data_IF_293251552495
#
_entry.id   IF_293251552495
#
_cell.length_a   1.000
_cell.length_b   1.000
_cell.length_c   1.000
_cell.angle_alpha   90.00
_cell.angle_beta   90.00
_cell.angle_gamma   90.00
#
_symmetry.space_group_name_H-M   'P 1'
#
loop_
_entity.id
_entity.type
_entity.pdbx_description
1 polymer ?
#
# COMPACT_ATOMS: atom_id res chain seq x y z
N UNK A 1 16.98 3.69 46.65
CA UNK A 1 17.39 3.15 45.80
C UNK A 1 17.82 2.04 46.38
N UNK A 2 16.76 0.80 46.66
CA UNK A 2 17.56 -0.65 46.86
C UNK A 2 16.62 -1.74 46.45
N UNK A 3 15.45 -1.23 45.53
CA UNK A 3 14.64 -2.78 44.85
C UNK A 3 14.27 -2.91 43.94
N UNK A 4 14.94 -2.45 43.09
CA UNK A 4 15.35 -2.67 40.98
C UNK A 4 16.22 -3.29 40.94
N UNK A 5 17.21 -3.40 41.81
CA UNK A 5 18.53 -4.00 41.34
C UNK A 5 18.90 -5.58 41.13
N UNK A 6 17.28 -6.26 41.84
CA UNK A 6 17.72 -7.78 41.42
C UNK A 6 15.99 -8.29 40.95
N UNK A 7 15.38 -7.21 40.42
CA UNK A 7 14.71 -8.16 39.06
C UNK A 7 15.93 -9.14 38.00
N UNK A 8 16.27 -10.22 38.57
CA UNK A 8 16.72 -10.88 37.84
C UNK A 8 16.83 -10.69 35.80
N UNK A 9 17.52 -10.25 35.58
CA UNK A 9 18.05 -10.18 33.97
C UNK A 9 18.87 -11.21 33.79
N UNK A 10 19.20 -12.61 34.44
CA UNK A 10 19.53 -13.91 33.81
C UNK A 10 19.10 -14.52 32.56
N UNK A 11 19.26 -13.83 31.68
CA UNK A 11 18.92 -14.91 30.73
C UNK A 11 19.45 -16.11 30.53
N UNK A 12 18.90 -17.00 30.91
CA UNK A 12 19.22 -18.77 30.83
C UNK A 12 20.87 -19.04 29.68
N UNK A 13 21.17 -19.90 29.78
CA UNK A 13 22.23 -20.15 28.85
C UNK A 13 21.73 -20.41 27.45
N UNK A 14 20.77 -20.93 27.35
CA UNK A 14 20.16 -21.28 26.19
C UNK A 14 19.47 -20.12 25.50
N UNK A 15 18.93 -19.17 26.23
CA UNK A 15 18.71 -17.77 25.64
C UNK A 15 19.45 -16.85 24.87
N UNK A 16 20.81 -16.76 25.90
CA UNK A 16 21.69 -16.10 25.68
C UNK A 16 22.50 -17.08 23.90
N UNK A 17 22.55 -18.46 23.55
CA UNK A 17 22.37 -19.01 22.59
C UNK A 17 21.77 -18.48 21.49
N UNK A 18 20.21 -18.64 21.60
CA UNK A 18 19.60 -18.26 21.28
C UNK A 18 19.92 -16.80 20.55
N UNK A 19 19.91 -15.95 21.55
CA UNK A 19 20.31 -14.02 20.81
C UNK A 19 21.60 -14.46 20.30
N UNK A 20 22.94 -15.21 20.10
CA UNK A 20 23.85 -15.59 19.69
C UNK A 20 23.12 -15.98 18.19
N UNK A 21 22.57 -16.86 17.80
CA UNK A 21 22.14 -17.05 16.52
C UNK A 21 21.53 -16.43 15.79
N UNK A 22 20.75 -15.10 16.19
CA UNK A 22 20.17 -14.14 15.65
C UNK A 22 21.15 -12.78 15.99
N UNK A 23 21.78 -12.34 16.53
CA UNK A 23 23.13 -11.58 16.45
C UNK A 23 24.24 -11.88 15.36
N UNK A 24 24.41 -13.25 14.66
CA UNK A 24 25.13 -13.89 13.61
C UNK A 24 24.46 -13.59 12.62
N UNK A 25 22.81 -13.95 12.27
CA UNK A 25 22.24 -13.84 11.18
C UNK A 25 22.09 -12.28 10.79
N UNK A 26 22.14 -11.25 11.64
CA UNK A 26 22.23 -9.98 11.55
C UNK A 26 23.08 -9.33 10.53
N UNK A 27 24.09 -9.91 10.57
CA UNK A 27 25.21 -9.18 9.63
C UNK A 27 25.78 -8.01 9.70
N UNK A 28 25.90 -7.71 8.52
CA UNK A 28 26.05 -5.91 8.28
C UNK A 28 25.05 -4.85 8.82
N UNK A 29 23.78 -5.64 9.05
CA UNK A 29 22.85 -4.63 9.85
C UNK A 29 22.77 -4.97 11.20
N UNK A 30 23.93 -5.52 11.97
CA UNK A 30 24.14 -5.31 13.70
C UNK A 30 25.07 -4.28 13.77
N UNK A 31 25.64 -3.34 13.01
CA UNK A 31 26.15 -2.02 13.23
C UNK A 31 25.36 -0.61 13.34
N UNK A 32 24.11 -0.74 12.23
CA UNK A 32 23.40 0.20 12.28
C UNK A 32 22.29 0.03 13.38
N UNK A 33 22.09 -1.53 13.80
CA UNK A 33 20.77 -1.82 14.95
C UNK A 33 21.75 -1.59 16.71
N UNK A 34 23.12 -1.44 16.42
CA UNK A 34 23.59 -0.76 17.40
C UNK A 34 23.82 0.25 17.19
N UNK A 35 23.83 1.23 16.37
CA UNK A 35 23.75 2.69 16.64
C UNK A 35 22.35 3.25 17.02
N UNK A 36 21.66 2.86 16.95
CA UNK A 36 19.96 2.91 17.92
C UNK A 36 20.79 3.40 19.36
N UNK A 37 21.23 3.01 20.09
CA UNK A 37 21.70 3.33 21.50
C UNK A 37 23.48 3.63 21.55
N UNK A 38 23.93 3.67 20.68
CA UNK A 38 25.51 4.24 20.89
C UNK A 38 25.05 5.65 20.16
N UNK A 39 24.48 6.07 19.10
CA UNK A 39 24.68 7.01 18.32
C UNK A 39 23.58 8.11 19.30
N UNK A 40 23.76 8.86 20.51
CA UNK A 40 22.75 9.48 21.40
C UNK A 40 22.63 10.90 21.01
N UNK A 41 23.14 11.75 20.11
CA UNK A 41 22.81 12.55 19.81
C UNK A 41 22.26 12.61 18.00
N UNK A 42 21.91 11.62 17.54
CA UNK A 42 21.95 11.85 16.07
C UNK A 42 20.40 11.01 15.72
N UNK A 43 20.17 10.41 14.38
CA UNK A 43 18.85 10.44 14.00
C UNK A 43 18.30 8.94 14.58
N UNK A 44 19.46 8.46 15.48
CA UNK A 44 19.16 7.19 15.64
C UNK A 44 18.48 6.61 16.70
N UNK A 45 19.26 8.16 18.12
CA UNK A 45 18.67 7.92 18.79
C UNK A 45 16.99 8.65 19.34
N UNK A 46 16.62 9.91 17.92
CA UNK A 46 15.32 9.67 18.13
C UNK A 46 14.65 8.23 17.23
N UNK A 47 14.90 7.61 16.63
CA UNK A 47 14.23 6.53 16.09
C UNK A 47 14.20 5.58 17.17
N UNK A 48 14.65 5.28 18.26
CA UNK A 48 15.09 4.66 19.03
C UNK A 48 13.73 4.59 20.13
N UNK A 49 13.72 5.90 20.51
CA UNK A 49 12.74 7.09 21.35
C UNK A 49 11.57 7.01 20.87
N UNK A 50 11.21 6.78 19.18
CA UNK A 50 9.61 6.42 18.39
C UNK A 50 9.54 5.08 18.38
N UNK A 51 10.63 4.03 17.99
CA UNK A 51 10.16 2.56 18.73
C UNK A 51 9.72 2.35 19.77
N UNK A 52 10.30 2.81 20.77
CA UNK A 52 10.03 2.23 22.00
C UNK A 52 8.23 3.16 22.38
N UNK A 53 7.89 4.38 22.23
CA UNK A 53 6.75 4.94 21.99
C UNK A 53 5.73 4.24 22.05
N UNK A 54 5.91 3.34 20.78
CA UNK A 54 4.89 2.26 19.86
C UNK A 54 3.98 2.49 18.96
N UNK A 55 3.18 2.54 18.30
CA UNK A 55 2.32 2.63 17.35
C UNK A 55 1.15 3.37 17.69
N UNK A 56 0.76 4.29 16.99
CA UNK A 56 0.13 5.61 16.95
C UNK A 56 -1.51 5.04 16.19
N UNK A 57 -2.61 4.69 16.63
CA UNK A 57 -3.92 5.01 16.21
C UNK A 57 -4.01 5.76 15.30
N UNK A 58 -4.14 6.08 13.94
CA UNK A 58 -4.86 7.19 13.32
C UNK A 58 -6.60 6.50 12.78
N UNK A 59 -7.29 7.66 12.87
CA UNK A 59 -8.38 8.11 12.28
C UNK A 59 -8.46 7.84 11.16
N UNK A 60 -9.21 7.01 10.08
CA UNK A 60 -9.14 7.63 8.81
C UNK A 60 -10.03 8.41 8.61
N UNK A 61 -11.12 8.92 9.09
CA UNK A 61 -12.32 10.13 8.57
C UNK A 61 -11.95 10.96 9.23
N UNK A 62 -11.03 11.41 10.45
CA UNK A 62 -10.68 12.21 10.29
C UNK A 62 -8.93 12.93 9.82
N UNK A 63 -8.22 12.22 9.19
CA UNK A 63 -7.35 12.12 8.10
C UNK A 63 -7.58 13.15 6.92
N UNK A 64 -8.91 11.80 6.38
CA UNK A 64 -9.93 12.60 5.37
C UNK A 64 -10.65 13.84 5.46
N UNK A 65 -10.75 14.29 6.48
CA UNK A 65 -11.15 15.54 6.54
C UNK A 65 -9.71 16.25 6.54
N UNK A 66 -9.00 16.39 7.31
CA UNK A 66 -7.64 17.11 7.20
C UNK A 66 -7.34 17.11 6.13
N UNK A 67 -7.28 16.29 4.99
CA UNK A 67 -6.94 16.18 3.88
C UNK A 67 -7.97 17.43 3.00
N UNK A 68 -9.02 17.10 3.17
CA UNK A 68 -10.07 18.29 2.42
C UNK A 68 -9.75 19.67 3.05
N UNK A 69 -10.04 20.00 4.47
CA UNK A 69 -9.62 21.06 5.01
C UNK A 69 -8.33 21.78 3.95
N UNK A 70 -7.27 20.65 3.71
CA UNK A 70 -6.20 21.30 2.96
C UNK A 70 -6.49 21.61 1.44
N UNK A 71 -7.20 20.75 0.96
CA UNK A 71 -7.70 20.89 -0.30
C UNK A 71 -8.81 22.11 -0.56
N UNK A 72 -9.54 22.13 0.56
CA UNK A 72 -10.63 23.53 0.42
C UNK A 72 -9.47 25.17 0.39
N UNK A 73 -9.02 24.79 1.66
CA UNK A 73 -7.85 26.00 1.98
C UNK A 73 -6.56 26.47 0.45
N UNK A 74 -6.50 25.85 0.13
CA UNK A 74 -5.34 25.68 -1.24
C UNK A 74 -6.40 26.40 -2.31
N UNK A 75 -7.45 26.10 -2.76
CA UNK A 75 -8.36 26.61 -3.71
C UNK A 75 -8.39 28.08 -3.43
N UNK A 76 -8.97 28.70 -2.30
CA UNK A 76 -8.79 29.88 -1.50
C UNK A 76 -7.49 30.67 -1.55
N UNK A 77 -6.63 29.81 -1.79
CA UNK A 77 -4.94 30.77 -1.95
C UNK A 77 -4.56 31.20 -1.42
N UNK A 78 -4.91 30.39 0.33
CA UNK A 78 -4.36 30.60 1.40
C UNK A 78 -2.77 30.71 1.34
N UNK A 79 -1.93 31.32 2.35
CA UNK A 79 -0.33 31.00 2.42
C UNK A 79 -0.09 29.79 3.46
N UNK A 80 0.39 28.97 2.64
CA UNK A 80 1.14 27.75 3.83
C UNK A 80 1.13 27.65 5.35
N UNK A 81 1.90 28.78 5.33
CA UNK A 81 2.38 29.57 6.54
C UNK A 81 1.37 29.89 7.40
N UNK A 82 0.28 30.38 6.81
CA UNK A 82 -0.91 30.83 7.52
C UNK A 82 -1.95 29.42 8.03
N UNK A 83 -1.48 28.23 7.13
CA UNK A 83 -2.14 27.53 7.59
C UNK A 83 -1.92 26.52 8.66
N UNK A 84 -0.19 26.49 8.34
CA UNK A 84 0.56 25.73 9.50
C UNK A 84 -0.03 26.70 11.02
N UNK A 85 -0.38 27.75 11.05
CA UNK A 85 -0.32 28.59 12.44
C UNK A 85 -2.13 28.67 12.92
N UNK A 86 -2.85 28.17 12.40
CA UNK A 86 -4.29 28.05 12.11
C UNK A 86 -4.50 26.78 12.89
N UNK A 87 -3.64 25.61 12.05
CA UNK A 87 -3.77 24.23 12.84
C UNK A 87 -2.96 24.03 14.08
N UNK A 88 -1.87 24.81 14.52
CA UNK A 88 -1.49 24.63 15.63
C UNK A 88 -2.07 24.96 16.94
N UNK A 89 -3.47 24.55 17.52
CA UNK A 89 -4.12 24.45 18.71
C UNK A 89 -4.11 22.58 18.84
N UNK A 90 -2.91 22.72 20.03
CA UNK A 90 -3.20 21.81 21.05
C UNK A 90 -3.10 20.07 21.03
N UNK A 91 -4.04 19.72 19.79
CA UNK A 91 -3.65 18.56 19.71
C UNK A 91 -3.04 18.54 18.19
N UNK A 92 -2.10 16.77 18.32
CA UNK A 92 -1.16 16.40 17.22
C UNK A 92 -2.62 16.54 16.04
N UNK A 93 -2.24 16.39 14.70
CA UNK A 93 -3.39 16.22 13.72
C UNK A 93 -2.86 14.74 13.46
N UNK A 94 -4.07 14.49 12.67
CA UNK A 94 -3.92 12.69 12.19
C UNK A 94 -2.45 12.66 11.12
N UNK A 95 -2.69 13.85 10.63
CA UNK A 95 -1.89 14.09 9.19
C UNK A 95 -0.31 14.16 9.80
N UNK A 96 0.09 14.99 10.90
CA UNK A 96 1.27 14.88 11.05
C UNK A 96 2.03 13.25 12.07
N UNK A 97 0.45 12.73 12.35
CA UNK A 97 0.94 11.10 13.23
C UNK A 97 1.34 10.23 11.66
N UNK A 98 0.44 10.76 10.40
CA UNK A 98 0.89 9.48 9.51
C UNK A 98 2.08 10.17 9.03
N UNK A 99 2.72 11.34 8.76
CA UNK A 99 4.10 11.70 8.06
C UNK A 99 5.02 11.33 9.36
N UNK A 100 4.63 11.47 10.37
CA UNK A 100 5.90 10.40 11.70
C UNK A 100 6.00 8.71 11.07
N UNK A 101 4.71 8.35 11.15
CA UNK A 101 4.88 7.43 10.91
C UNK A 101 5.08 6.57 9.86
N UNK A 102 5.01 7.12 8.45
CA UNK A 102 5.84 7.26 7.42
C UNK A 102 7.55 7.10 7.40
N UNK A 103 7.77 8.09 8.26
CA UNK A 103 9.57 8.86 8.51
C UNK A 103 10.05 7.37 9.18
N UNK A 104 9.39 6.95 10.27
CA UNK A 104 9.45 6.21 11.06
C UNK A 104 10.06 4.84 10.35
N UNK A 105 8.56 3.91 9.35
CA UNK A 105 8.97 3.40 8.16
C UNK A 105 10.25 3.10 7.39
N UNK A 106 10.51 4.45 7.46
CA UNK A 106 11.44 4.69 6.19
C UNK A 106 13.02 4.26 6.97
N UNK A 107 13.14 5.06 7.84
CA UNK A 107 13.85 4.63 9.15
C UNK A 107 14.34 3.49 9.61
N UNK A 108 13.34 2.76 10.09
CA UNK A 108 13.18 1.34 10.19
C UNK A 108 13.85 0.10 8.62
N UNK A 109 13.16 0.49 7.90
CA UNK A 109 13.85 -0.08 6.78
C UNK A 109 15.06 0.05 6.20
N UNK A 110 15.79 1.37 5.96
CA UNK A 110 17.44 1.75 6.29
C UNK A 110 18.46 0.86 7.26
N UNK A 111 17.87 0.25 8.16
CA UNK A 111 18.64 -0.88 8.97
C UNK A 111 18.78 -2.22 8.22
N UNK A 112 18.13 -2.13 6.82
CA UNK A 112 18.42 -3.46 6.05
C UNK A 112 18.19 -4.59 7.18
N UNK A 113 17.35 -4.88 7.97
CA UNK A 113 17.42 -6.34 8.66
C UNK A 113 16.66 -7.55 7.81
N UNK A 114 17.37 -8.72 7.91
CA UNK A 114 17.24 -9.47 7.23
C UNK A 114 15.94 -10.20 7.29
N UNK A 115 15.40 -10.60 5.96
CA UNK A 115 13.96 -11.05 6.22
C UNK A 115 13.74 -11.94 6.84
N UNK A 116 14.60 -13.37 7.08
CA UNK A 116 15.05 -14.22 7.65
C UNK A 116 15.45 -14.27 9.13
N UNK A 117 15.69 -13.57 9.95
CA UNK A 117 16.32 -12.82 10.97
C UNK A 117 15.49 -14.09 11.82
N UNK A 118 13.96 -13.62 12.13
CA UNK A 118 13.22 -14.90 12.88
C UNK A 118 12.67 -15.78 12.26
N UNK A 119 12.82 -16.20 11.17
CA UNK A 119 11.88 -17.63 10.66
C UNK A 119 11.57 -18.93 11.77
N UNK A 120 12.99 -19.02 12.95
CA UNK A 120 13.28 -19.94 14.00
C UNK A 120 13.17 -19.81 15.26
N UNK A 121 12.05 -18.51 15.11
CA UNK A 121 11.74 -18.39 16.29
C UNK A 121 10.28 -18.40 16.49
N UNK A 122 9.72 -17.97 17.53
CA UNK A 122 7.90 -18.15 17.98
C UNK A 122 7.84 -17.17 18.26
N UNK A 123 6.71 -16.23 17.59
CA UNK A 123 6.21 -14.73 17.64
C UNK A 123 6.49 -14.77 19.07
N UNK A 124 5.94 -15.20 19.84
CA UNK A 124 5.24 -14.83 21.38
C UNK A 124 6.85 -14.38 21.99
N UNK A 125 7.62 -15.01 21.83
CA UNK A 125 9.01 -14.78 21.82
C UNK A 125 9.88 -13.43 21.41
N UNK A 126 9.71 -13.29 20.20
CA UNK A 126 9.99 -11.79 19.46
C UNK A 126 8.92 -11.12 20.35
N UNK A 127 7.88 -11.01 20.34
CA UNK A 127 7.05 -10.05 21.19
C UNK A 127 7.28 -10.02 22.57
N UNK A 128 7.77 -10.74 23.34
CA UNK A 128 8.76 -10.98 24.66
C UNK A 128 9.69 -10.06 24.61
N UNK A 129 10.62 -10.16 23.62
CA UNK A 129 11.78 -9.32 23.54
C UNK A 129 11.85 -7.94 23.06
N UNK A 130 10.61 -7.59 22.17
CA UNK A 130 10.36 -5.96 21.63
C UNK A 130 10.06 -5.51 23.10
N UNK A 131 9.39 -6.16 23.69
CA UNK A 131 8.54 -5.84 25.36
C UNK A 131 9.96 -5.30 26.20
N UNK A 132 11.04 -6.56 25.85
CA UNK A 132 11.64 -5.81 27.12
C UNK A 132 12.98 -4.92 26.13
N UNK A 133 13.09 -5.17 25.19
CA UNK A 133 14.17 -3.94 24.33
C UNK A 133 13.39 -2.51 24.35
N UNK A 134 11.77 -2.91 24.71
CA UNK A 134 10.98 -1.16 24.68
C UNK A 134 11.08 -0.31 26.22
N UNK A 135 11.03 -1.53 27.06
CA UNK A 135 11.43 -0.89 28.75
C UNK A 135 12.65 -1.13 29.05
N UNK A 136 13.75 -0.83 28.09
CA UNK A 136 14.85 -0.56 28.47
C UNK A 136 15.42 0.64 28.39
N UNK A 137 16.06 1.39 28.83
CA UNK A 137 16.84 2.78 28.19
C UNK A 137 18.31 2.15 27.69
N UNK A 138 19.17 3.24 26.77
CA UNK A 138 20.19 3.11 26.00
C UNK A 138 21.40 2.48 26.82
N UNK A 139 21.73 2.96 27.86
CA UNK A 139 22.92 2.65 28.97
C UNK A 139 22.18 1.03 29.40
N UNK A 140 20.96 0.75 29.90
CA UNK A 140 20.74 -0.60 30.51
C UNK A 140 21.14 -1.77 28.99
N UNK A 141 20.57 -1.61 27.51
CA UNK A 141 21.09 -2.34 26.97
C UNK A 141 22.19 -2.18 26.14
N UNK A 142 23.52 -1.13 26.69
CA UNK A 142 24.59 -1.23 26.90
C UNK A 142 25.52 -2.22 27.37
N UNK A 143 24.74 -2.14 29.06
CA UNK A 143 25.63 -3.28 29.81
C UNK A 143 25.04 -4.18 29.89
N UNK A 144 24.31 -4.85 28.70
CA UNK A 144 24.05 -6.40 28.45
C UNK A 144 25.03 -6.74 27.13
N UNK A 145 25.02 -8.13 27.15
CA UNK A 145 25.89 -9.03 26.66
C UNK A 145 25.48 -8.33 24.92
N UNK A 146 26.65 -8.16 24.07
CA UNK A 146 26.31 -7.51 22.63
C UNK A 146 25.08 -8.64 21.89
N UNK A 147 25.19 -9.74 21.98
CA UNK A 147 24.05 -10.83 21.26
C UNK A 147 22.61 -10.78 21.83
N UNK A 148 22.94 -10.46 23.36
CA UNK A 148 21.92 -10.17 23.56
C UNK A 148 20.91 -8.17 23.65
N UNK A 149 21.54 -7.76 23.35
CA UNK A 149 21.67 -5.92 22.73
C UNK A 149 20.73 -5.94 22.07
N UNK A 150 21.71 -6.65 21.10
CA UNK A 150 21.18 -6.48 19.24
C UNK A 150 20.06 -7.55 19.23
N UNK A 151 19.58 -8.92 19.79
CA UNK A 151 18.28 -9.69 19.59
C UNK A 151 17.38 -8.71 20.44
N UNK A 152 17.24 -7.80 21.13
CA UNK A 152 16.59 -7.05 21.59
C UNK A 152 15.86 -5.84 20.86
N UNK A 153 17.16 -4.70 20.08
CA UNK A 153 17.01 -3.87 19.52
C UNK A 153 16.30 -4.78 18.18
N UNK A 154 16.55 -5.80 17.65
CA UNK A 154 16.15 -6.29 16.31
C UNK A 154 14.73 -6.16 15.99
N UNK A 155 14.61 -7.51 17.09
CA UNK A 155 12.80 -7.82 17.75
C UNK A 155 12.16 -6.19 17.50
N UNK A 156 12.54 -5.31 18.23
CA UNK A 156 11.85 -3.83 18.71
C UNK A 156 11.84 -3.44 17.33
N UNK A 157 12.75 -3.34 16.16
CA UNK A 157 12.82 -2.99 15.21
C UNK A 157 11.68 -3.73 14.38
N UNK A 158 11.85 -4.90 14.02
CA UNK A 158 10.96 -5.49 13.36
C UNK A 158 9.40 -5.77 13.78
N UNK A 159 9.34 -5.84 15.39
CA UNK A 159 7.93 -5.76 15.42
C UNK A 159 7.20 -4.36 15.36
N UNK A 160 8.07 -3.63 15.21
CA UNK A 160 6.99 -1.73 15.11
C UNK A 160 7.65 -1.97 13.66
N UNK A 161 8.30 -2.37 12.49
CA UNK A 161 7.86 -2.21 11.33
C UNK A 161 7.05 -3.09 10.41
N UNK A 162 6.66 -4.09 10.92
CA UNK A 162 5.47 -4.89 11.13
C UNK A 162 4.07 -4.16 11.44
N UNK A 163 3.88 -3.47 12.76
CA UNK A 163 2.66 -2.45 13.36
C UNK A 163 2.40 -1.57 12.70
N UNK A 164 3.54 -0.36 12.10
CA UNK A 164 3.65 0.33 11.28
C UNK A 164 3.53 -0.21 9.92
N UNK A 165 3.78 -0.44 8.56
CA UNK A 165 3.17 -1.16 7.72
C UNK A 165 1.57 -1.43 7.55
N UNK A 166 1.83 -2.48 9.14
CA UNK A 166 0.17 -2.76 8.58
C UNK A 166 -0.97 -1.85 8.84
N UNK A 167 -0.36 -0.66 9.62
CA UNK A 167 -1.08 0.43 9.81
C UNK A 167 -1.15 1.51 8.52
N UNK A 168 -0.11 1.55 7.95
CA UNK A 168 0.08 2.50 6.77
C UNK A 168 -1.01 1.66 5.51
N UNK A 169 -0.25 0.82 5.67
CA UNK A 169 -1.31 -0.54 4.52
C UNK A 169 -3.14 -0.60 4.91
N UNK A 170 -3.06 -0.32 5.89
CA UNK A 170 -4.69 -0.10 5.88
C UNK A 170 -5.08 1.14 5.67
N UNK A 171 -4.34 2.30 5.66
CA UNK A 171 -4.81 3.62 5.61
C UNK A 171 -4.94 4.20 4.16
N UNK A 172 -3.42 3.39 3.38
CA UNK A 172 -3.50 3.81 2.30
C UNK A 172 -5.08 3.04 1.03
N UNK A 173 -5.38 2.01 1.85
CA UNK A 173 -6.48 0.87 1.06
C UNK A 173 -7.74 1.65 1.39
N UNK A 174 -8.00 2.30 2.60
CA UNK A 174 -8.93 2.89 3.24
C UNK A 174 -9.37 4.39 2.57
N UNK A 175 -8.00 5.10 2.17
CA UNK A 175 -8.19 6.48 1.47
C UNK A 175 -8.74 5.77 0.07
N UNK A 176 -8.06 5.09 -0.58
CA UNK A 176 -8.14 5.33 -2.34
C UNK A 176 -9.74 4.69 -1.82
N UNK A 177 -10.06 3.68 -1.19
CA UNK A 177 -11.89 3.54 -1.21
C UNK A 177 -12.63 4.39 -1.02
N UNK A 178 -12.45 5.78 0.11
CA UNK A 178 -13.20 6.39 0.30
C UNK A 178 -12.95 7.69 -0.87
N UNK A 179 -12.17 7.70 -1.65
CA UNK A 179 -11.26 8.34 -2.57
C UNK A 179 -12.59 7.77 -3.95
N UNK A 180 -12.30 6.56 -3.96
CA UNK A 180 -13.24 6.07 -5.28
C UNK A 180 -14.72 6.15 -5.05
N UNK A 181 -15.22 6.34 -3.94
CA UNK A 181 -16.77 6.40 -3.64
C UNK A 181 -17.00 7.62 -3.72
N UNK A 182 -15.96 8.59 -3.10
CA UNK A 182 -16.52 9.94 -3.34
C UNK A 182 -16.32 10.55 -4.54
N UNK A 183 -15.60 9.75 -5.86
CA UNK A 183 -15.74 10.06 -7.16
C UNK A 183 -17.03 9.52 -7.78
N UNK A 184 -17.50 8.36 -7.49
CA UNK A 184 -18.68 7.90 -7.99
C UNK A 184 -20.30 8.72 -7.27
N UNK A 185 -19.90 8.91 -6.06
CA UNK A 185 -21.01 9.80 -5.72
C UNK A 185 -21.46 10.90 -6.08
N UNK A 186 -19.92 11.83 -6.29
CA UNK A 186 -20.24 13.36 -6.97
C UNK A 186 -20.18 12.80 -8.40
N UNK A 187 -19.93 11.60 -8.89
CA UNK A 187 -20.17 11.34 -10.76
C UNK A 187 -21.65 11.69 -10.71
N UNK A 188 -22.15 10.33 -10.07
CA UNK A 188 -23.76 10.28 -9.78
C UNK A 188 -24.78 11.92 -9.96
N UNK A 189 -24.23 12.69 -8.51
CA UNK A 189 -24.48 14.08 -8.52
C UNK A 189 -24.75 14.68 -9.53
N UNK A 190 -23.51 14.60 -10.63
CA UNK A 190 -23.34 15.70 -11.37
C UNK A 190 -24.39 14.87 -12.89
N UNK A 191 -24.76 14.18 -13.18
CA UNK A 191 -25.69 13.55 -14.29
C UNK A 191 -26.82 14.74 -14.90
N UNK A 192 -26.95 15.00 -15.59
CA UNK A 192 -27.82 15.98 -16.53
C UNK A 192 -29.19 14.99 -16.48
N UNK A 193 -30.08 15.54 -15.67
CA UNK A 193 -31.43 15.36 -15.92
C UNK A 193 -32.01 15.91 -17.04
N UNK A 194 -31.96 15.45 -18.39
CA UNK A 194 -33.10 16.15 -19.33
C UNK A 194 -34.28 15.11 -19.05
N UNK A 195 -35.62 14.97 -18.97
CA UNK A 195 -36.58 14.21 -18.31
C UNK A 195 -37.15 14.27 -19.70
N UNK A 196 -36.98 15.30 -21.01
CA UNK A 196 -37.82 14.79 -22.27
C UNK A 196 -37.16 14.05 -23.12
N UNK A 197 -36.07 13.90 -23.15
CA UNK A 197 -34.85 12.94 -24.26
C UNK A 197 -35.22 11.66 -23.51
N UNK A 198 -35.22 11.49 -22.26
CA UNK A 198 -35.18 10.53 -21.42
C UNK A 198 -36.92 9.41 -21.40
N UNK A 199 -37.47 10.22 -21.58
CA UNK A 199 -38.78 9.68 -21.47
C UNK A 199 -38.98 8.99 -23.13
N UNK A 200 -38.55 10.23 -24.24
CA UNK A 200 -39.09 9.69 -25.36
C UNK A 200 -38.10 8.63 -25.60
N UNK A 201 -36.95 8.07 -25.07
CA UNK A 201 -36.16 7.17 -25.73
C UNK A 201 -36.32 5.81 -25.01
N UNK A 202 -37.21 5.75 -23.06
CA UNK A 202 -37.66 4.56 -23.19
C UNK A 202 -39.27 4.64 -23.53
N UNK A 203 -39.73 5.22 -24.05
CA UNK A 203 -41.15 5.36 -24.48
C UNK A 203 -40.93 4.25 -26.23
N UNK A 204 -39.69 5.19 -26.79
CA UNK A 204 -39.81 4.31 -28.32
C UNK A 204 -38.36 3.36 -28.42
N UNK A 205 -37.74 2.90 -27.68
CA UNK A 205 -36.94 1.77 -27.51
C UNK A 205 -37.72 0.32 -27.57
N UNK A 206 -38.60 0.13 -26.52
CA UNK A 206 -39.52 -0.82 -26.57
C UNK A 206 -40.83 -1.52 -28.65
N UNK A 207 -40.81 -0.03 -28.54
CA UNK A 207 -41.63 -0.12 -29.81
C UNK A 207 -40.65 -0.58 -31.34
N UNK A 208 -39.66 0.07 -30.86
CA UNK A 208 -38.66 0.23 -32.03
C UNK A 208 -37.91 -1.71 -32.19
N UNK A 209 -38.03 -1.95 -30.78
CA UNK A 209 -37.51 -3.58 -31.14
C UNK A 209 -39.07 -4.24 -30.76
N UNK A 210 -39.78 -4.06 -30.45
CA UNK A 210 -41.00 -4.90 -31.06
C UNK A 210 -41.08 -5.47 -32.07
N UNK A 211 -40.87 -3.95 -33.40
CA UNK A 211 -41.36 -3.92 -34.56
C UNK A 211 -40.09 -4.62 -35.11
N UNK A 212 -38.84 -4.22 -34.62
CA UNK A 212 -38.19 -5.35 -35.56
C UNK A 212 -37.72 -6.48 -35.03
N UNK A 213 -38.08 -6.89 -33.92
CA UNK A 213 -38.62 -8.49 -33.58
C UNK A 213 -39.86 -9.26 -34.01
N UNK A 214 -40.82 -8.67 -34.57
CA UNK A 214 -41.84 -8.75 -35.45
C UNK A 214 -42.02 -8.98 -36.96
N UNK A 215 -40.75 -8.26 -37.87
CA UNK A 215 -40.81 -8.34 -38.69
C UNK A 215 -39.13 -8.11 -38.99
N UNK A 216 -38.17 -9.07 -39.07
CA UNK A 216 -36.57 -9.23 -38.95
C UNK A 216 -36.36 -9.28 -40.36
N UNK A 217 -37.06 -9.55 -41.46
CA UNK A 217 -36.56 -10.09 -42.57
C UNK A 217 -36.81 -8.23 -43.68
N UNK A 218 -37.65 -7.48 -43.19
CA UNK A 218 -38.50 -6.13 -43.78
C UNK A 218 -37.37 -5.32 -43.94
N UNK A 219 -37.19 -4.23 -44.79
CA UNK A 219 -36.07 -3.45 -44.88
C UNK A 219 -36.82 -2.16 -43.88
N UNK A 220 -35.43 -2.10 -43.18
CA UNK A 220 -35.83 -0.63 -42.13
C UNK A 220 -36.74 0.48 -41.68
N UNK A 221 -36.44 0.71 -43.22
CA UNK A 221 -37.93 1.96 -43.50
C UNK A 221 -39.02 1.73 -43.52
N UNK A 222 -39.35 0.04 -43.86
CA UNK A 222 -40.84 -0.01 -43.89
C UNK A 222 -41.08 -0.12 -42.34
N UNK A 223 -40.42 -0.70 -41.60
CA UNK A 223 -40.39 -1.40 -40.27
C UNK A 223 -40.61 -0.10 -38.76
N UNK A 224 -39.38 0.77 -39.03
CA UNK A 224 -38.75 1.64 -38.06
C UNK A 224 -39.07 2.78 -38.11
N UNK A 225 -39.68 3.86 -39.36
CA UNK A 225 -39.65 5.39 -39.99
C UNK A 225 -41.30 5.50 -39.41
N UNK A 226 -42.11 4.14 -39.30
CA UNK A 226 -43.55 4.57 -39.57
C UNK A 226 -43.89 4.99 -38.31
N UNK A 227 -42.79 4.45 -37.13
CA UNK A 227 -42.69 4.43 -35.50
C UNK A 227 -42.36 5.91 -34.99
N UNK A 228 -41.11 6.49 -35.89
CA UNK A 228 -40.27 7.62 -35.36
C UNK A 228 -39.76 8.44 -36.25
N UNK A 229 -39.90 10.30 -36.82
CA UNK A 229 -39.57 10.30 -37.61
C UNK A 229 -37.99 10.12 -37.77
N UNK A 230 -37.23 10.59 -39.27
CA UNK A 230 -35.87 10.44 -39.16
C UNK A 230 -35.52 11.59 -38.17
N UNK A 231 -35.92 12.96 -38.28
CA UNK A 231 -35.16 14.13 -37.38
C UNK A 231 -34.85 13.37 -36.15
N UNK A 232 -36.38 12.59 -35.49
CA UNK A 232 -36.01 12.39 -33.99
C UNK A 232 -35.34 11.16 -33.99
N UNK A 233 -34.75 10.40 -34.68
CA UNK A 233 -33.98 9.61 -34.70
C UNK A 233 -32.51 10.10 -34.69
N UNK A 234 -31.86 10.65 -35.46
CA UNK A 234 -31.03 11.53 -35.77
C UNK A 234 -31.14 12.55 -34.29
N UNK A 235 -32.06 12.83 -33.48
CA UNK A 235 -31.72 13.50 -32.41
C UNK A 235 -31.60 12.75 -31.34
N UNK A 236 -31.85 11.44 -31.07
CA UNK A 236 -31.53 10.75 -30.15
C UNK A 236 -30.42 9.94 -30.57
N UNK A 237 -29.55 9.59 -31.55
CA UNK A 237 -28.27 9.18 -32.16
C UNK A 237 -27.55 10.19 -31.51
N UNK A 238 -27.97 11.84 -31.90
CA UNK A 238 -26.75 13.15 -31.52
C UNK A 238 -26.63 13.29 -29.97
N UNK A 239 -27.90 12.75 -29.28
CA UNK A 239 -28.01 13.26 -27.93
C UNK A 239 -27.46 12.01 -26.77
N UNK A 240 -27.23 10.50 -27.43
CA UNK A 240 -26.72 9.48 -27.26
C UNK A 240 -24.95 9.54 -27.39
N UNK A 241 -24.58 9.69 -28.39
CA UNK A 241 -23.39 10.66 -28.41
C UNK A 241 -22.57 12.02 -27.40
N UNK A 242 -23.89 12.71 -27.54
CA UNK A 242 -23.72 13.99 -26.56
C UNK A 242 -23.38 13.63 -24.82
N UNK A 243 -24.37 12.89 -24.99
CA UNK A 243 -24.32 12.19 -23.71
C UNK A 243 -22.72 11.51 -23.52
N UNK A 244 -22.81 10.42 -23.98
CA UNK A 244 -21.48 10.22 -24.59
C UNK A 244 -19.90 10.70 -23.61
N UNK A 245 -20.03 11.97 -24.31
CA UNK A 245 -18.80 12.77 -24.55
C UNK A 245 -19.07 13.89 -23.23
N UNK A 246 -20.23 13.81 -23.03
CA UNK A 246 -20.21 14.70 -21.47
C UNK A 246 -20.17 14.00 -20.32
N UNK A 247 -20.50 12.26 -20.15
CA UNK A 247 -19.84 11.65 -19.70
C UNK A 247 -18.92 11.57 -18.83
N UNK A 248 -18.12 11.33 -20.34
CA UNK A 248 -15.86 11.41 -20.16
C UNK A 248 -16.02 12.46 -19.95
N UNK A 249 -16.26 13.29 -19.99
CA UNK A 249 -15.62 15.07 -19.87
C UNK A 249 -15.57 15.10 -18.35
N UNK A 250 -17.66 15.21 -17.86
CA UNK A 250 -17.80 14.99 -16.38
C UNK A 250 -16.98 13.99 -15.26
N UNK A 251 -16.83 12.98 -15.79
CA UNK A 251 -16.36 11.88 -15.15
C UNK A 251 -14.39 11.96 -14.60
N UNK A 252 -13.66 13.23 -16.24
CA UNK A 252 -12.47 13.56 -15.80
C UNK A 252 -12.48 14.64 -15.08
N UNK A 253 -13.64 15.87 -14.93
CA UNK A 253 -13.49 16.72 -13.95
C UNK A 253 -13.79 16.42 -12.71
N UNK A 254 -15.05 15.89 -12.54
CA UNK A 254 -15.11 15.14 -11.09
C UNK A 254 -13.45 14.63 -10.47
N UNK A 255 -12.87 13.89 -11.35
CA UNK A 255 -12.02 13.06 -10.89
C UNK A 255 -10.82 14.42 -10.30
N UNK A 256 -10.68 15.30 -11.02
CA UNK A 256 -9.68 15.99 -10.90
C UNK A 256 -9.88 17.05 -9.77
N UNK A 257 -10.94 17.41 -9.68
CA UNK A 257 -11.09 18.24 -8.59
C UNK A 257 -11.25 17.09 -7.01
N UNK A 258 -11.81 15.73 -7.42
CA UNK A 258 -11.78 15.05 -6.22
C UNK A 258 -10.37 14.46 -5.43
N UNK A 259 -9.69 14.07 -6.59
CA UNK A 259 -8.10 13.79 -6.98
C UNK A 259 -7.07 14.89 -6.42
N UNK A 260 -7.28 15.32 -5.48
CA UNK A 260 -6.62 16.92 -5.38
C UNK A 260 -4.81 16.73 -4.74
N UNK A 261 -3.80 17.76 -5.39
CA UNK A 261 -2.83 17.53 -4.93
C UNK A 261 -2.75 16.99 -3.88
N UNK A 262 -3.38 17.82 -2.34
CA UNK A 262 -2.96 17.31 -0.98
C UNK A 262 -2.91 15.35 -0.78
N UNK A 263 -4.51 15.06 -1.60
CA UNK A 263 -4.72 13.68 -1.87
C UNK A 263 -3.93 13.02 -2.42
N UNK A 264 -3.57 13.40 -3.47
CA UNK A 264 -1.69 12.67 -4.20
C UNK A 264 -0.86 12.91 -3.42
N UNK A 265 -0.15 14.01 -2.57
CA UNK A 265 0.34 14.14 -1.69
C UNK A 265 0.43 12.97 -0.96
N UNK A 266 -0.09 12.62 0.21
CA UNK A 266 -0.50 12.02 1.30
C UNK A 266 -0.42 10.21 0.99
N UNK A 267 -1.15 10.31 -0.41
CA UNK A 267 -0.81 8.76 -0.87
C UNK A 267 0.48 8.95 -1.50
N UNK A 268 1.25 9.27 -2.09
CA UNK A 268 2.59 9.66 -2.41
C UNK A 268 3.42 8.93 -1.36
N UNK A 269 3.30 9.94 -0.08
CA UNK A 269 3.97 9.48 0.93
C UNK A 269 3.93 8.28 1.35
N UNK A 270 2.46 7.44 1.42
CA UNK A 270 2.35 5.92 1.74
C UNK A 270 3.18 5.21 0.94
N UNK A 271 2.90 4.96 -0.54
CA UNK A 271 3.64 4.72 -1.72
C UNK A 271 4.64 4.35 -1.89
N UNK A 272 6.18 5.37 -1.36
CA UNK A 272 6.88 5.46 -1.20
C UNK A 272 7.48 4.74 0.28
N UNK A 273 6.72 4.66 1.02
CA UNK A 273 7.45 4.30 2.79
C UNK A 273 6.90 2.48 2.93
N UNK A 274 6.13 1.74 2.03
CA UNK A 274 5.67 0.68 1.77
C UNK A 274 6.58 -0.53 0.31
N UNK A 275 7.26 -1.40 0.75
CA UNK A 275 7.97 -2.28 -0.16
C UNK A 275 6.79 -3.39 -0.40
N UNK A 276 6.32 -2.88 -1.66
CA UNK A 276 4.77 -3.74 -2.15
C UNK A 276 6.14 -5.00 -2.94
N UNK A 277 5.86 -6.23 -2.80
CA UNK A 277 6.75 -7.30 -3.37
C UNK A 277 5.06 -8.11 -4.11
N UNK A 278 5.79 -8.67 -5.06
CA UNK A 278 4.52 -9.88 -5.60
C UNK A 278 5.45 -11.16 -6.70
N UNK A 279 4.77 -11.90 -6.36
CA UNK A 279 5.25 -13.03 -7.01
C UNK A 279 4.10 -13.69 -8.19
N UNK A 280 3.15 -13.14 -8.36
CA UNK A 280 2.48 -13.51 -9.18
C UNK A 280 2.61 -12.18 -10.64
N UNK A 281 2.73 -13.36 -11.46
CA UNK A 281 3.14 -12.38 -12.71
C UNK A 281 2.03 -11.41 -13.08
N UNK A 282 0.31 -12.23 -13.36
CA UNK A 282 -0.80 -11.17 -13.40
C UNK A 282 -0.72 -10.13 -12.84
N UNK A 283 0.02 -9.75 -11.80
CA UNK A 283 0.21 -8.15 -11.00
C UNK A 283 1.25 -7.37 -11.64
N UNK A 284 1.96 -7.37 -12.34
CA UNK A 284 3.68 -6.98 -12.94
C UNK A 284 3.41 -5.76 -13.64
N UNK A 285 1.88 -5.62 -14.59
CA UNK A 285 1.59 -4.59 -15.38
C UNK A 285 1.26 -3.55 -14.26
N UNK A 286 0.20 -3.89 -12.54
CA UNK A 286 0.11 -2.62 -11.98
C UNK A 286 1.57 -2.43 -11.17
N UNK A 287 2.61 -3.19 -10.90
CA UNK A 287 3.82 -3.33 -10.18
C UNK A 287 4.72 -2.49 -11.39
N UNK A 288 4.65 -2.44 -12.52
CA UNK A 288 5.46 -1.18 -13.24
C UNK A 288 4.62 -0.36 -13.23
N UNK A 289 3.49 -0.24 -13.48
CA UNK A 289 2.56 1.08 -12.93
C UNK A 289 2.61 2.08 -11.64
N UNK A 290 2.96 0.60 -10.75
CA UNK A 290 2.88 1.82 -9.87
C UNK A 290 4.82 2.18 -9.88
N UNK A 291 5.48 1.75 -9.90
CA UNK A 291 6.98 1.98 -10.01
C UNK A 291 7.13 3.41 -10.87
N UNK A 292 6.42 3.75 -12.12
CA UNK A 292 6.58 4.81 -13.13
C UNK A 292 5.24 5.63 -12.01
N UNK A 293 4.39 5.38 -11.03
CA UNK A 293 3.82 6.78 -10.55
C UNK A 293 4.44 6.90 -9.06
N UNK A 294 5.55 6.01 -8.62
CA UNK A 294 6.01 6.42 -7.77
C UNK A 294 7.21 7.68 -8.01
N UNK A 295 7.66 6.97 -9.03
CA UNK A 295 8.89 8.05 -9.89
C UNK A 295 8.65 9.36 -10.38
N UNK A 296 7.20 9.56 -10.61
CA UNK A 296 6.67 10.45 -11.49
C UNK A 296 6.38 11.60 -10.04
N UNK A 297 5.92 10.83 -8.93
CA UNK A 297 5.70 11.52 -7.60
C UNK A 297 6.50 12.01 -7.19
N UNK A 298 8.18 11.71 -7.23
CA UNK A 298 9.09 11.79 -7.09
C UNK A 298 9.28 13.39 -8.20
N UNK A 299 9.78 13.19 -9.40
CA UNK A 299 10.44 14.15 -9.97
C UNK A 299 9.15 15.50 -10.43
N UNK A 300 7.98 15.23 -10.47
CA UNK A 300 7.14 15.74 -12.05
C UNK A 300 5.80 16.58 -10.61
N UNK A 301 5.95 16.68 -9.54
CA UNK A 301 5.06 17.08 -8.32
C UNK A 301 4.10 18.44 -9.06
N UNK A 302 3.15 17.87 -8.96
CA UNK A 302 1.93 18.80 -9.91
C UNK A 302 2.42 19.71 -11.47
N UNK A 303 3.26 18.28 -12.20
CA UNK A 303 3.81 19.48 -13.48
C UNK A 303 3.24 18.73 -14.59
N UNK A 304 2.75 18.66 -15.22
CA UNK A 304 2.15 17.93 -16.76
C UNK A 304 0.62 17.69 -16.33
N UNK A 305 0.00 17.42 -17.63
CA UNK A 305 -1.24 16.89 -17.45
C UNK A 305 -1.39 15.27 -18.41
N UNK A 306 -0.32 15.12 -18.47
CA UNK A 306 0.18 13.88 -19.63
C UNK A 306 1.09 13.42 -19.40
N UNK A 307 1.78 11.94 -19.59
CA UNK A 307 2.79 11.41 -19.20
C UNK A 307 3.11 11.51 -20.94
N UNK A 308 4.95 11.36 -20.67
CA UNK A 308 5.51 11.84 -22.19
C UNK A 308 5.23 10.51 -23.33
N UNK A 309 5.31 10.97 -24.32
CA UNK A 309 4.55 9.81 -25.44
C UNK A 309 5.94 8.97 -25.55
N UNK A 310 7.23 8.52 -25.04
CA UNK A 310 8.35 7.85 -25.10
C UNK A 310 8.10 6.96 -24.03
N UNK A 311 6.93 7.38 -22.64
CA UNK A 311 7.27 6.55 -21.58
C UNK A 311 6.17 5.35 -22.00
N UNK A 312 6.89 4.34 -21.91
CA UNK A 312 6.13 2.73 -22.32
C UNK A 312 5.47 2.42 -20.90
N UNK A 313 3.57 3.15 -20.72
CA UNK A 313 2.81 2.74 -19.42
C UNK A 313 2.11 1.43 -19.74
N UNK A 314 2.37 0.54 -19.17
CA UNK A 314 1.53 -0.28 -19.27
C UNK A 314 -0.46 -0.20 -19.06
N UNK A 315 -1.16 -0.12 -19.98
CA UNK A 315 -2.40 -0.19 -20.28
C UNK A 315 -3.32 -1.29 -19.70
N UNK A 316 -2.54 -2.10 -20.40
CA UNK A 316 -3.91 -3.74 -20.30
C UNK A 316 -3.36 -4.03 -18.80
N UNK A 317 -4.99 -4.36 -17.99
CA UNK A 317 -4.21 -5.20 -16.75
C UNK A 317 -4.28 -3.82 -15.70
N UNK A 318 -4.23 -2.86 -15.98
CA UNK A 318 -4.11 -1.75 -15.34
C UNK A 318 -5.22 -0.64 -15.57
N UNK A 319 -5.35 -0.26 -16.57
CA UNK A 319 -6.72 0.50 -17.07
C UNK A 319 -8.39 -0.10 -17.32
N UNK A 320 -9.39 -0.21 -17.08
CA UNK A 320 -10.64 -1.05 -17.07
C UNK A 320 -11.11 -0.12 -18.73
N UNK A 321 -11.75 -1.00 -19.70
CA UNK A 321 -12.46 -0.68 -20.50
C UNK A 321 -13.32 0.70 -20.10
N UNK A 322 -14.07 0.50 -18.74
CA UNK A 322 -14.67 1.72 -19.03
C UNK A 322 -14.36 2.87 -18.39
N UNK A 323 -12.84 3.13 -18.00
CA UNK A 323 -12.14 4.33 -17.74
C UNK A 323 -11.34 4.71 -18.94
N UNK A 324 -10.68 3.53 -19.87
CA UNK A 324 -10.08 4.66 -20.86
C UNK A 324 -10.49 5.83 -21.61
N UNK A 325 -12.05 6.03 -22.06
CA UNK A 325 -12.30 7.43 -22.33
C UNK A 325 -11.65 8.44 -21.55
N UNK A 326 -11.87 7.94 -20.03
CA UNK A 326 -11.63 9.01 -19.21
C UNK A 326 -9.51 9.08 -19.39
N UNK A 327 -9.01 8.42 -19.41
CA UNK A 327 -7.55 7.92 -19.69
C UNK A 327 -6.93 8.49 -20.70
N UNK A 328 -7.37 8.44 -21.66
CA UNK A 328 -6.88 8.63 -23.06
C UNK A 328 -7.45 10.08 -23.71
N UNK A 329 -6.78 10.91 -24.22
CA UNK A 329 -7.24 12.11 -25.11
C UNK A 329 -7.59 11.55 -26.21
N UNK A 330 -8.35 12.53 -27.10
CA UNK A 330 -8.19 12.34 -28.68
C UNK A 330 -7.18 12.18 -29.57
N UNK A 331 -5.79 12.38 -29.01
CA UNK A 331 -4.08 12.39 -29.38
C UNK A 331 -3.83 11.00 -28.63
N UNK A 332 -4.29 10.22 -28.35
CA UNK A 332 -3.97 9.11 -27.10
C UNK A 332 -3.06 8.86 -26.49
N UNK A 333 -2.99 10.34 -26.02
CA UNK A 333 -1.94 10.41 -24.60
C UNK A 333 -2.90 10.10 -23.22
N UNK A 334 -2.11 9.60 -22.12
CA UNK A 334 -2.15 9.13 -20.94
C UNK A 334 -1.99 10.33 -19.93
N UNK A 335 -3.60 10.89 -20.09
CA UNK A 335 -3.78 11.72 -18.29
C UNK A 335 -2.95 11.05 -16.97
N UNK A 336 -2.50 11.96 -16.69
CA UNK A 336 -1.83 11.62 -15.20
C UNK A 336 -2.99 11.24 -14.06
N UNK A 337 -3.74 11.98 -14.07
CA UNK A 337 -4.70 11.90 -12.56
C UNK A 337 -5.79 10.66 -12.98
N UNK A 338 -6.54 10.29 -14.17
CA UNK A 338 -7.05 9.46 -14.19
C UNK A 338 -6.60 7.73 -14.80
N UNK A 339 -5.20 7.95 -14.87
CA UNK A 339 -4.26 6.78 -14.58
C UNK A 339 -3.86 6.19 -13.42
N UNK A 340 -3.05 6.97 -12.57
CA UNK A 340 -2.93 6.88 -11.44
C UNK A 340 -4.18 6.78 -10.68
N UNK A 341 -5.27 7.10 -10.52
CA UNK A 341 -6.25 6.45 -9.84
C UNK A 341 -6.18 5.01 -10.57
N UNK A 342 -6.24 4.61 -11.66
CA UNK A 342 -6.68 3.21 -11.69
C UNK A 342 -5.45 2.30 -11.64
N UNK A 343 -4.15 2.23 -11.20
CA UNK A 343 -3.24 2.21 -10.53
C UNK A 343 -3.85 1.94 -9.30
N UNK A 344 -3.96 3.03 -8.73
CA UNK A 344 -4.29 2.86 -7.01
C UNK A 344 -5.62 2.18 -6.65
N UNK A 345 -6.61 1.79 -7.71
CA UNK A 345 -7.44 1.13 -7.41
C UNK A 345 -7.12 -0.17 -7.61
N UNK A 346 -6.71 -0.50 -8.65
CA UNK A 346 -5.83 -1.95 -8.76
C UNK A 346 -5.07 -2.65 -8.31
N UNK A 347 -4.35 -1.82 -7.29
CA UNK A 347 -3.05 -1.87 -6.14
C UNK A 347 -4.15 -2.18 -4.75
N UNK A 348 -5.14 -1.57 -4.41
CA UNK A 348 -5.87 -1.58 -3.36
C UNK A 348 -6.48 -3.29 -3.55
N UNK A 349 -7.10 -3.35 -4.96
CA UNK A 349 -7.59 -4.97 -4.85
C UNK A 349 -7.34 -5.69 -5.13
N UNK A 350 -5.50 -5.61 -5.20
CA UNK A 350 -4.57 -6.64 -4.86
C UNK A 350 -3.90 -6.29 -3.96
N UNK A 351 -3.62 -6.01 -2.58
CA UNK A 351 -3.95 -5.82 -1.59
C UNK A 351 -4.44 -6.34 -1.16
N UNK A 352 -6.02 -6.64 -1.10
CA UNK A 352 -7.27 -6.41 -0.21
C UNK A 352 -7.18 -8.55 -0.58
N UNK A 353 -6.96 -8.80 -1.99
CA UNK A 353 -6.60 -10.45 -2.39
C UNK A 353 -5.21 -10.72 -1.82
N UNK A 354 -4.83 -10.13 -1.43
CA UNK A 354 -2.90 -10.76 -0.88
C UNK A 354 -2.16 -11.25 -1.92
N UNK A 355 -2.62 -10.43 -3.34
CA UNK A 355 -1.46 -10.99 -4.54
C UNK A 355 -0.32 -10.20 -4.28
N UNK A 356 -0.57 -9.28 -4.01
CA UNK A 356 0.55 -7.93 -3.75
C UNK A 356 0.70 -8.33 -1.91
N UNK A 357 2.29 -8.18 -1.68
CA UNK A 357 2.40 -8.22 -0.01
C UNK A 357 3.30 -6.96 0.26
N UNK A 358 3.56 -6.96 1.44
CA UNK A 358 4.38 -5.87 1.87
C UNK A 358 5.26 -6.49 2.30
N UNK A 359 6.97 -5.86 1.93
CA UNK A 359 8.29 -6.14 3.08
C UNK A 359 7.60 -5.74 4.06
N UNK A 360 7.81 -7.20 5.05
CA UNK A 360 8.05 -6.64 6.36
C UNK A 360 6.89 -6.08 7.35
N UNK A 361 5.99 -6.28 6.74
CA UNK A 361 4.37 -6.37 7.26
C UNK A 361 3.89 -7.79 8.13
N UNK A 362 2.96 -7.56 8.83
CA UNK A 362 2.07 -8.61 9.42
C UNK A 362 1.47 -9.26 8.58
N UNK A 363 0.44 -8.45 8.63
CA UNK A 363 -1.20 -8.89 8.41
C UNK A 363 -1.24 -8.97 6.87
N UNK A 364 -0.51 -7.89 6.34
CA UNK A 364 -0.34 -7.59 4.77
C UNK A 364 0.86 -8.37 4.08
N UNK A 365 1.66 -8.94 5.50
CA UNK A 365 3.16 -9.31 5.06
C UNK A 365 3.04 -11.11 4.14
N UNK A 366 4.38 -11.25 3.38
CA UNK A 366 4.65 -12.85 2.74
C UNK A 366 3.33 -13.87 2.81
N UNK A 367 2.34 -14.45 2.02
CA UNK A 367 1.52 -15.19 2.53
C UNK A 367 2.33 -16.63 3.23
N UNK A 368 1.86 -17.22 4.13
CA UNK A 368 2.30 -18.38 4.29
C UNK A 368 1.91 -19.44 3.03
N UNK A 369 3.36 -20.04 2.68
CA UNK A 369 3.30 -20.91 1.69
C UNK A 369 2.15 -22.05 2.00
N UNK A 370 1.37 -22.01 1.19
CA UNK A 370 0.23 -23.11 1.30
C UNK A 370 1.77 -24.08 0.85
N UNK A 371 1.75 -25.09 1.75
CA UNK A 371 1.77 -26.83 1.93
C UNK A 371 0.59 -27.44 1.93
N UNK A 372 0.82 -28.28 0.67
CA UNK A 372 -0.77 -28.46 0.10
C UNK A 372 -1.00 -29.74 1.64
N UNK A 373 -2.02 -30.29 1.86
CA UNK A 373 -2.27 -30.95 2.99
C UNK A 373 -1.70 -32.18 3.01
N UNK A 374 -0.64 -32.53 3.79
CA UNK A 374 -0.08 -34.04 2.93
C UNK A 374 -0.89 -34.84 3.15
N UNK A 375 -0.83 -35.98 2.13
CA UNK A 375 -1.90 -36.99 1.91
C UNK A 375 -2.80 -37.61 3.41
N UNK A 376 -4.15 -37.34 3.48
CA UNK A 376 -4.07 -37.71 4.97
C UNK A 376 -4.20 -39.88 4.97
N UNK A 377 -2.56 -39.83 5.33
CA UNK A 377 -2.37 -41.39 5.04
C UNK A 377 -0.66 -41.64 5.04
N UNK A 378 -0.03 -40.30 5.61
CA UNK A 378 1.22 -39.94 5.36
C UNK A 378 1.76 -39.97 7.24
N UNK A 379 2.45 -41.23 7.86
CA UNK A 379 2.93 -41.36 8.71
C UNK A 379 3.83 -40.41 9.26
N UNK A 380 3.82 -39.20 10.04
CA UNK A 380 4.70 -38.56 10.39
C UNK A 380 6.57 -39.04 10.70
N UNK A 381 7.11 -39.14 9.50
CA UNK A 381 8.38 -39.45 9.83
C UNK A 381 8.81 -38.57 10.76
N UNK A 382 9.08 -38.20 11.92
CA UNK A 382 9.84 -37.55 12.86
C UNK A 382 11.27 -38.04 12.41
N UNK A 383 11.96 -36.99 11.51
CA UNK A 383 13.41 -36.97 11.31
C UNK A 383 13.51 -36.45 12.89
N UNK A 384 14.07 -37.43 13.74
CA UNK A 384 14.33 -37.45 15.01
C UNK A 384 15.87 -36.69 14.86
N UNK A 385 16.21 -36.14 16.04
CA UNK A 385 17.33 -35.88 16.66
C UNK A 385 18.40 -37.04 16.93
N UNK A 386 19.63 -37.10 16.03
CA UNK A 386 20.13 -38.26 16.37
C UNK A 386 21.83 -37.95 16.71
N UNK A 387 22.03 -37.86 17.66
CA UNK A 387 23.29 -37.38 18.37
C UNK A 387 24.73 -38.34 17.22
N UNK A 388 24.74 -37.28 16.59
CA UNK A 388 25.98 -37.96 16.06
C UNK A 388 27.19 -38.40 17.32
N UNK A 389 27.11 -39.72 17.46
CA UNK A 389 28.44 -40.44 18.51
C UNK A 389 29.32 -40.20 17.20
N UNK A 390 30.79 -40.02 17.44
CA UNK A 390 32.10 -39.52 16.67
C UNK A 390 32.48 -40.82 17.00
N UNK A 391 32.73 -42.31 15.59
CA UNK A 391 33.41 -43.17 15.50
C UNK A 391 34.36 -42.35 14.86
N UNK A 392 35.75 -43.14 15.08
CA UNK A 392 36.82 -42.42 14.77
C UNK A 392 36.91 -42.81 13.62
N UNK A 393 37.49 -41.53 12.22
CA UNK A 393 38.30 -41.77 11.40
C UNK A 393 39.54 -42.09 11.13
N UNK A 394 40.12 -43.32 10.57
CA UNK A 394 41.43 -43.25 10.58
C UNK A 394 41.99 -42.59 9.09
N UNK A 395 43.47 -42.25 9.38
CA UNK A 395 43.98 -41.57 8.32
C UNK A 395 44.84 -42.74 7.16
N UNK A 396 44.66 -42.77 6.00
CA UNK A 396 45.32 -43.91 5.50
C UNK A 396 47.04 -43.23 5.23
N UNK A 397 48.00 -44.45 5.56
CA UNK A 397 49.20 -44.55 5.74
C UNK A 397 49.77 -44.61 3.94
N UNK A 398 50.63 -43.54 3.56
CA UNK A 398 51.16 -43.95 2.07
C UNK A 398 52.67 -44.01 2.62
N UNK A 399 53.17 -45.35 2.60
CA UNK A 399 54.66 -45.76 1.91
C UNK A 399 54.81 -45.55 0.64
N UNK A 400 55.92 -45.78 0.64
CA UNK A 400 56.85 -45.88 -1.32
C UNK A 400 56.31 -44.50 -1.86
N UNK A 401 57.71 -43.62 -2.07
CA UNK A 401 58.90 -43.73 -2.58
C UNK A 401 59.82 -42.66 -1.16
#
# INVERSE_FOLDING_TARGET
>A
MSRLADRETRFSEYEIRLCQRVSRKLGHSAEQVEALVTDLDGRHARLFAELRAGGTRLDLESLVREIDELASMRVLGLPTELLARIQGGAERTNLEILIREVDRQIAVQALCLPVELFDDCPSDLIDAWCTHGAACTPDELLAMPRAVRLTLLAALCAVRRRETADMLVAVLIGLVHQLHARIEARFEQSLPQDPWLERERHALLPKLLGAALDRPDEPVRSVLYPLVSEKTMRELVKDAATREAMHVRRKRAVLRSTYSSPYQQVLALLLTALEFRCTDPACWPVMAALGELVDDCMVCWGKGRYYDAGQSLPVDGVVPESWRPAVFDAEGRIERVPYGLCVLLSLRDMLSRRRVHIAGAGRWGRPPETREPEPVGATPTYHGLRPVRGDVIDWPSGADE
#
